data_IF_316458713546
#
_entry.id   IF_316458713546
#
_cell.length_a   1.000
_cell.length_b   1.000
_cell.length_c   1.000
_cell.angle_alpha   90.00
_cell.angle_beta   90.00
_cell.angle_gamma   90.00
#
_symmetry.space_group_name_H-M   'P 1'
#
loop_
_entity.id
_entity.type
_entity.pdbx_description
1 polymer ?
#
# COMPACT_ATOMS: atom_id res chain seq x y z
N UNK A 1 3.41 -4.26 -18.33
CA UNK A 1 4.16 -4.08 -17.12
C UNK A 1 3.92 -4.49 -16.08
N UNK A 2 5.11 -5.14 -15.45
CA UNK A 2 4.66 -5.44 -14.18
C UNK A 2 4.41 -4.13 -12.97
N UNK A 3 3.45 -4.11 -12.14
CA UNK A 3 3.31 -3.00 -10.95
C UNK A 3 4.06 -3.40 -9.58
N UNK A 4 4.43 -2.48 -9.03
CA UNK A 4 5.23 -2.63 -8.20
C UNK A 4 4.83 -2.03 -6.95
N UNK A 5 4.11 -2.14 -5.70
CA UNK A 5 3.94 -1.72 -4.45
C UNK A 5 5.15 -1.74 -3.43
N UNK A 6 5.27 -0.32 -3.30
CA UNK A 6 6.52 0.32 -2.51
C UNK A 6 6.21 0.57 -0.91
N UNK A 7 6.37 -0.41 -0.23
CA UNK A 7 5.89 -0.38 1.00
C UNK A 7 7.14 -0.42 2.34
N UNK A 8 7.20 0.62 3.37
CA UNK A 8 7.97 0.62 3.96
C UNK A 8 7.84 2.49 4.94
N UNK A 9 8.72 2.84 5.47
CA UNK A 9 8.54 4.17 6.26
C UNK A 9 8.44 5.22 5.27
N UNK A 10 7.65 6.20 5.45
CA UNK A 10 7.88 7.51 4.83
C UNK A 10 7.95 9.00 6.13
N UNK A 11 7.47 8.78 7.04
CA UNK A 11 7.39 9.66 8.26
C UNK A 11 8.60 10.71 8.28
N UNK A 12 10.12 10.77 7.88
CA UNK A 12 10.59 11.37 7.71
C UNK A 12 11.54 11.89 5.96
N UNK A 13 12.51 12.93 6.26
CA UNK A 13 12.79 13.29 4.20
C UNK A 13 13.20 12.04 3.98
N UNK A 14 14.16 11.29 4.86
CA UNK A 14 15.15 10.40 4.78
C UNK A 14 14.97 8.96 4.12
N UNK A 15 13.53 8.51 5.11
CA UNK A 15 12.82 7.70 4.63
C UNK A 15 11.92 7.83 3.34
N UNK A 16 11.52 9.09 2.90
CA UNK A 16 11.11 9.37 1.52
C UNK A 16 12.21 9.05 0.65
N UNK A 17 13.20 9.78 0.71
CA UNK A 17 14.56 9.66 -0.43
C UNK A 17 14.41 8.17 -0.55
N UNK A 18 15.21 7.25 1.06
CA UNK A 18 15.56 5.57 0.54
C UNK A 18 13.86 5.15 -0.58
N UNK A 19 12.66 5.74 -0.20
CA UNK A 19 11.78 4.61 -1.05
C UNK A 19 11.44 5.08 -2.03
N UNK A 20 12.08 6.58 -2.67
CA UNK A 20 12.12 7.20 -3.91
C UNK A 20 13.45 6.32 -4.74
N UNK A 21 14.35 6.17 -3.90
CA UNK A 21 15.37 5.67 -5.05
C UNK A 21 15.01 4.26 -4.96
N UNK A 22 14.55 3.50 -4.14
CA UNK A 22 13.98 2.20 -4.46
C UNK A 22 13.11 2.22 -5.59
N UNK A 23 11.83 3.32 -6.04
CA UNK A 23 10.81 3.60 -6.80
C UNK A 23 11.56 3.62 -7.99
N UNK A 24 12.76 4.41 -8.42
CA UNK A 24 13.21 5.11 -9.43
C UNK A 24 13.89 3.98 -9.85
N UNK A 25 15.10 2.94 -9.05
CA UNK A 25 15.74 2.03 -9.69
C UNK A 25 14.70 0.74 -10.33
N UNK A 26 13.75 0.57 -9.87
CA UNK A 26 12.42 -0.18 -10.57
C UNK A 26 11.99 0.09 -11.79
N UNK A 27 11.63 1.36 -12.11
CA UNK A 27 10.74 2.15 -12.71
C UNK A 27 12.36 2.23 -14.20
N UNK A 28 13.42 2.25 -13.98
CA UNK A 28 14.59 2.26 -14.79
C UNK A 28 14.70 0.91 -15.01
N UNK A 29 14.00 0.42 -14.86
CA UNK A 29 14.03 -1.43 -15.22
C UNK A 29 13.00 -1.90 -15.55
N UNK A 30 12.17 -0.80 -16.19
CA UNK A 30 10.78 -1.40 -17.07
C UNK A 30 9.82 -1.95 -15.58
N UNK A 31 9.54 -1.71 -14.60
CA UNK A 31 8.24 -1.94 -13.80
C UNK A 31 7.90 -0.57 -13.85
N UNK A 32 6.43 -0.76 -13.39
CA UNK A 32 5.38 0.07 -12.94
C UNK A 32 5.60 0.09 -11.61
N UNK A 33 5.33 1.26 -11.14
CA UNK A 33 5.36 1.66 -9.16
C UNK A 33 4.40 2.69 -8.81
N UNK A 34 3.75 1.98 -7.75
CA UNK A 34 3.20 2.56 -6.93
C UNK A 34 4.03 3.14 -5.91
N UNK A 35 4.09 4.21 -5.05
CA UNK A 35 5.01 4.87 -4.50
C UNK A 35 3.84 5.79 -3.19
N UNK A 36 3.41 5.55 -2.04
CA UNK A 36 2.58 5.70 -1.54
C UNK A 36 2.44 7.46 -1.41
N UNK A 37 3.36 7.87 -1.13
CA UNK A 37 3.70 9.09 -0.36
C UNK A 37 3.81 10.23 -1.77
N UNK A 38 4.18 9.32 -3.26
CA UNK A 38 4.11 9.75 -3.79
C UNK A 38 2.72 10.05 -4.82
N UNK A 39 2.53 8.67 -5.12
CA UNK A 39 1.26 8.50 -5.46
C UNK A 39 -0.31 8.16 -5.48
N UNK A 40 -0.14 8.52 -3.67
CA UNK A 40 -0.97 8.27 -3.04
C UNK A 40 -2.07 9.27 -3.26
N UNK A 41 -3.52 9.11 -2.19
CA UNK A 41 -4.03 10.06 -1.85
C UNK A 41 -3.77 11.00 -0.80
N UNK A 42 -3.18 12.41 -1.09
CA UNK A 42 -3.51 13.29 0.17
C UNK A 42 -4.74 13.95 1.00
N UNK A 43 -5.59 13.07 2.13
CA UNK A 43 -6.37 13.14 2.79
C UNK A 43 -6.52 14.37 3.39
N UNK A 44 -5.60 15.17 3.24
CA UNK A 44 -5.20 16.62 3.94
C UNK A 44 -6.30 17.54 4.23
N UNK A 45 -6.42 17.48 2.74
CA UNK A 45 -7.73 18.94 2.05
C UNK A 45 -8.89 18.82 2.45
N UNK A 46 -9.24 17.85 2.94
CA UNK A 46 -10.62 17.07 2.59
C UNK A 46 -11.46 17.52 4.21
N UNK A 47 -10.90 17.28 5.12
CA UNK A 47 -11.61 18.01 6.45
C UNK A 47 -12.60 18.85 6.50
N UNK A 48 -11.71 19.82 5.84
CA UNK A 48 -12.24 21.41 5.59
C UNK A 48 -13.49 20.79 4.94
N UNK A 49 -13.91 20.66 4.01
CA UNK A 49 -14.78 19.85 3.09
C UNK A 49 -15.63 19.10 3.72
N UNK A 50 -15.55 18.33 4.62
CA UNK A 50 -15.85 17.17 5.43
C UNK A 50 -17.05 18.01 6.36
N UNK A 51 -16.29 19.09 7.34
CA UNK A 51 -16.88 20.15 7.92
C UNK A 51 -18.18 20.96 7.29
N UNK A 52 -17.99 21.87 6.04
CA UNK A 52 -18.70 22.29 5.35
C UNK A 52 -20.29 21.49 4.96
N UNK A 53 -19.85 20.23 4.81
CA UNK A 53 -20.88 19.23 4.34
C UNK A 53 -21.83 18.96 6.13
N UNK A 54 -21.30 19.26 7.30
CA UNK A 54 -21.66 19.18 7.74
C UNK A 54 -21.56 17.64 8.99
N UNK A 55 -20.62 17.08 7.98
CA UNK A 55 -19.78 16.51 8.97
C UNK A 55 -19.44 16.12 10.39
N UNK A 56 -19.31 15.56 11.18
CA UNK A 56 -18.62 15.84 12.42
C UNK A 56 -17.25 15.53 12.69
N UNK A 57 -15.91 15.83 13.13
CA UNK A 57 -14.95 15.29 13.06
C UNK A 57 -14.53 14.11 13.23
N UNK A 58 -15.49 13.11 14.33
CA UNK A 58 -15.27 11.95 14.19
C UNK A 58 -15.85 11.42 13.07
N UNK A 59 -16.67 11.78 12.38
CA UNK A 59 -17.15 10.82 11.49
C UNK A 59 -16.19 11.59 10.11
N UNK A 60 -15.75 11.95 10.00
CA UNK A 60 -14.64 12.56 9.14
C UNK A 60 -13.17 11.86 9.23
N UNK A 61 -12.70 11.95 10.57
CA UNK A 61 -11.52 11.55 10.55
C UNK A 61 -12.24 9.75 10.22
N UNK A 62 -13.20 8.98 10.78
CA UNK A 62 -13.65 7.69 10.43
C UNK A 62 -13.73 7.31 8.92
N UNK A 63 -14.41 8.32 7.93
CA UNK A 63 -13.78 8.16 6.61
C UNK A 63 -12.77 8.18 5.85
N UNK A 64 -12.11 8.84 6.48
CA UNK A 64 -10.57 9.06 5.75
C UNK A 64 -9.52 8.07 6.22
N UNK A 65 -9.86 7.57 7.35
CA UNK A 65 -9.23 6.41 8.07
C UNK A 65 -9.72 5.18 7.49
N UNK A 66 -10.73 4.95 6.45
CA UNK A 66 -11.53 4.14 5.67
C UNK A 66 -11.16 4.28 4.34
N UNK A 67 -11.29 5.31 3.81
CA UNK A 67 -10.77 5.65 2.64
C UNK A 67 -9.11 5.42 2.08
N UNK A 68 -8.30 5.51 3.44
CA UNK A 68 -6.67 5.41 3.07
C UNK A 68 -6.77 4.15 3.38
N UNK A 69 -7.06 3.28 4.19
CA UNK A 69 -7.27 1.50 4.13
C UNK A 69 -7.79 1.07 2.97
N UNK A 70 -8.99 1.51 2.72
CA UNK A 70 -9.25 1.07 1.20
C UNK A 70 -8.52 1.31 0.42
N UNK A 71 -7.88 2.33 -0.21
CA UNK A 71 -6.99 2.73 -0.88
C UNK A 71 -5.64 2.33 -1.12
N UNK A 72 -4.91 1.40 -0.11
CA UNK A 72 -3.67 1.00 0.42
C UNK A 72 -4.26 -0.73 -0.02
N UNK A 73 -5.30 -0.95 0.72
CA UNK A 73 -5.51 -2.50 -0.14
C UNK A 73 -5.88 -2.83 -1.14
N UNK A 74 -6.41 -1.35 -1.96
CA UNK A 74 -6.65 -2.01 -3.42
C UNK A 74 -5.46 -1.96 -4.31
N UNK A 75 -4.18 -0.46 -3.98
CA UNK A 75 -2.97 -0.75 -4.56
C UNK A 75 -1.90 -1.73 -4.65
N UNK A 76 -2.17 -2.45 -3.00
CA UNK A 76 -1.46 -3.60 -2.99
C UNK A 76 -1.74 -4.83 -4.00
N UNK A 77 -2.93 -5.31 -3.28
CA UNK A 77 -3.62 -6.12 -4.50
C UNK A 77 -3.68 -6.18 -6.19
N UNK A 78 -3.87 -4.45 -6.65
CA UNK A 78 -3.91 -3.97 -7.99
C UNK A 78 -2.27 -4.92 -8.40
N UNK A 79 -1.27 -4.57 -7.73
CA UNK A 79 0.00 -4.69 -7.71
C UNK A 79 0.42 -6.42 -8.05
N UNK A 80 1.34 -6.47 -8.74
CA UNK A 80 2.38 -8.16 -9.20
C UNK A 80 2.73 -8.53 -8.42
N UNK A 81 3.69 -7.02 -7.45
CA UNK A 81 4.41 -7.60 -6.39
C UNK A 81 4.62 -6.42 -5.37
N UNK A 82 5.51 -6.68 -4.40
CA UNK A 82 5.26 -6.25 -3.40
C UNK A 82 6.88 -5.32 -2.94
N UNK A 83 7.89 -4.66 -3.10
CA UNK A 83 9.16 -4.06 -2.21
C UNK A 83 8.65 -4.16 -0.76
N UNK A 84 9.16 -4.24 0.17
CA UNK A 84 9.14 -4.52 1.53
C UNK A 84 10.61 -3.69 2.26
N UNK A 85 10.26 -2.77 2.61
CA UNK A 85 11.70 -1.62 3.31
C UNK A 85 11.01 -1.92 4.83
N UNK A 86 12.16 -3.20 5.29
CA UNK A 86 12.20 -3.38 6.75
C UNK A 86 13.81 -2.72 7.78
N UNK A 87 14.19 -1.48 6.79
CA UNK A 87 15.00 -0.69 7.83
C UNK A 87 14.42 0.25 8.66
N UNK A 88 15.17 0.15 9.51
CA UNK A 88 14.66 0.65 11.25
C UNK A 88 14.79 -0.65 12.07
N UNK A 89 14.70 -0.29 13.76
CA UNK A 89 14.87 -0.62 14.89
C UNK A 89 13.73 -1.82 14.85
N UNK A 90 12.74 -0.93 14.56
CA UNK A 90 11.25 -1.81 14.33
C UNK A 90 10.74 -1.59 12.67
N UNK A 91 10.65 -2.84 12.07
CA UNK A 91 10.16 -2.45 10.22
C UNK A 91 8.34 -1.78 10.73
N UNK A 92 8.60 -0.58 10.05
CA UNK A 92 6.67 0.46 10.02
C UNK A 92 6.15 -0.68 10.32
N UNK A 93 4.86 -0.01 10.80
CA UNK A 93 3.63 -1.44 11.00
C UNK A 93 2.58 -1.33 9.93
N UNK A 94 2.38 -0.63 9.16
CA UNK A 94 1.61 0.00 8.18
C UNK A 94 2.30 -0.64 7.00
N UNK A 95 3.48 -1.01 6.76
CA UNK A 95 4.18 -1.81 5.49
C UNK A 95 4.24 -3.67 6.13
N UNK A 96 4.23 -3.39 7.45
CA UNK A 96 3.86 -5.30 7.59
C UNK A 96 2.66 -5.49 7.63
N UNK A 97 1.47 -4.69 7.49
CA UNK A 97 -0.29 -5.02 7.24
C UNK A 97 0.12 -5.00 6.01
N UNK A 98 0.34 -4.43 5.07
CA UNK A 98 0.41 -4.05 3.95
C UNK A 98 1.07 -5.60 3.18
N UNK A 99 2.61 -5.63 3.28
CA UNK A 99 3.30 -7.09 3.16
C UNK A 99 2.25 -8.70 3.76
N UNK A 100 1.73 -8.46 5.18
CA UNK A 100 0.81 -9.51 4.99
C UNK A 100 -0.38 -9.62 4.27
N UNK A 101 -0.93 -8.59 3.69
CA UNK A 101 -1.95 -8.68 2.80
C UNK A 101 -1.65 -9.74 1.14
N UNK A 102 -0.50 -8.78 0.84
CA UNK A 102 0.20 -9.40 -0.32
C UNK A 102 0.63 -10.49 -0.38
N UNK A 103 0.85 -11.13 0.34
CA UNK A 103 1.91 -12.36 1.36
C UNK A 103 0.35 -13.40 0.90
N UNK A 104 -0.95 -13.54 1.37
CA UNK A 104 -2.19 -14.18 1.61
C UNK A 104 -2.55 -13.84 -0.06
N UNK A 105 -2.83 -12.75 -0.60
CA UNK A 105 -3.26 -12.16 -1.92
C UNK A 105 -2.43 -13.34 -3.06
N UNK A 106 -0.87 -14.08 -2.31
CA UNK A 106 -0.21 -14.64 -3.53
C UNK A 106 1.19 -13.99 -4.35
N UNK A 107 0.68 -12.16 -4.12
CA UNK A 107 2.13 -11.60 -4.87
C UNK A 107 3.05 -11.74 -4.41
N UNK A 108 4.22 -11.46 -5.63
CA UNK A 108 5.39 -11.71 -5.33
C UNK A 108 6.37 -10.55 -4.44
N UNK A 109 6.79 -11.05 -3.39
CA UNK A 109 7.21 -10.49 -2.18
C UNK A 109 9.18 -10.09 -2.13
N UNK A 110 9.82 -8.78 -2.00
CA UNK A 110 11.02 -8.34 -2.31
C UNK A 110 10.98 -7.50 -1.00
N UNK A 111 12.29 -8.29 0.02
CA UNK A 111 12.18 -7.63 1.53
C UNK A 111 13.74 -6.74 1.02
N UNK A 112 13.58 -5.41 1.21
CA UNK A 112 14.78 -4.88 0.82
C UNK A 112 15.36 -4.37 2.60
N UNK A 113 16.86 -4.61 3.29
CA UNK A 113 17.23 -4.10 4.04
C UNK A 113 18.69 -4.05 3.85
N UNK A 114 19.06 -2.63 4.18
CA UNK A 114 20.49 -1.88 4.25
C UNK A 114 20.45 -1.54 5.59
N UNK A 115 20.59 -2.11 6.97
CA UNK A 115 20.40 -1.92 8.29
C UNK A 115 21.36 -2.65 8.97
N UNK A 116 21.86 -2.29 9.56
CA UNK A 116 22.54 -3.52 10.42
C UNK A 116 21.87 -3.50 11.86
N UNK A 117 20.48 -3.01 12.38
CA UNK A 117 20.27 -3.20 13.32
C UNK A 117 19.61 -4.47 13.45
N UNK A 118 19.58 -5.62 14.43
CA UNK A 118 18.75 -7.10 14.12
C UNK A 118 18.30 -7.23 15.72
N UNK A 119 17.33 -8.07 15.71
CA UNK A 119 16.80 -8.73 16.67
C UNK A 119 16.94 -9.72 17.42
N UNK A 120 17.71 -10.95 16.57
CA UNK A 120 18.16 -12.05 17.10
C UNK A 120 19.76 -12.41 16.79
N UNK A 121 20.44 -11.99 17.61
CA UNK A 121 22.19 -12.29 16.96
C UNK A 121 22.83 -11.79 15.91
N UNK A 122 22.35 -10.94 15.15
CA UNK A 122 22.20 -10.34 13.73
C UNK A 122 21.26 -10.73 12.64
N UNK A 123 20.46 -11.26 12.71
CA UNK A 123 19.07 -11.88 11.98
C UNK A 123 17.66 -11.10 12.38
N UNK A 124 16.74 -10.92 11.32
CA UNK A 124 15.43 -10.31 11.68
C UNK A 124 14.51 -11.57 12.17
N UNK A 125 13.60 -11.20 12.58
CA UNK A 125 12.19 -11.65 13.00
C UNK A 125 11.88 -12.59 11.31
N UNK A 126 11.99 -14.31 11.78
CA UNK A 126 11.72 -15.37 10.32
C UNK A 126 10.45 -15.10 9.87
N UNK A 127 9.35 -14.12 10.94
CA UNK A 127 8.40 -14.21 10.22
C UNK A 127 7.94 -13.34 9.50
N UNK A 128 8.98 -11.76 9.34
CA UNK A 128 9.33 -11.16 8.01
C UNK A 128 9.87 -11.85 6.88
N UNK A 129 11.00 -12.15 7.05
CA UNK A 129 11.65 -13.12 6.25
C UNK A 129 11.06 -14.22 5.33
N UNK A 130 10.00 -14.70 5.84
CA UNK A 130 9.12 -15.61 5.80
C UNK A 130 8.29 -15.00 4.39
N UNK A 131 7.51 -13.78 4.72
CA UNK A 131 6.27 -13.22 3.74
C UNK A 131 7.20 -13.16 1.99
N UNK A 132 8.82 -12.82 2.22
CA UNK A 132 9.12 -12.84 0.90
C UNK A 132 9.47 -14.39 0.77
N UNK A 133 9.87 -15.02 1.61
CA UNK A 133 10.25 -16.71 1.34
C UNK A 133 11.75 -16.44 1.26
N UNK A 134 12.63 -15.65 2.25
CA UNK A 134 13.66 -15.51 2.52
C UNK A 134 14.49 -14.43 1.46
N UNK A 135 13.66 -13.58 0.33
CA UNK A 135 14.41 -13.42 -0.96
C UNK A 135 14.41 -12.02 0.33
N UNK A 136 15.70 -11.65 0.30
CA UNK A 136 16.57 -10.29 0.80
C UNK A 136 17.07 -9.55 -0.09
N UNK A 137 17.01 -8.30 -0.39
CA UNK A 137 18.12 -7.32 -0.98
C UNK A 137 18.90 -6.45 0.02
N UNK A 138 20.05 -6.69 0.04
CA UNK A 138 20.54 -5.91 0.99
C UNK A 138 21.37 -4.19 0.10
N UNK A 139 20.96 -4.19 -1.05
CA UNK A 139 21.30 -3.06 -1.92
C UNK A 139 20.31 -2.89 -3.27
N UNK A 140 19.99 -1.82 -3.11
CA UNK A 140 18.40 -1.13 -4.24
C UNK A 140 18.58 -1.46 -5.47
N UNK A 141 20.29 -1.16 -5.83
CA UNK A 141 20.63 -1.97 -7.36
C UNK A 141 20.28 -3.61 -7.97
N UNK A 142 19.92 -4.05 -6.55
CA UNK A 142 19.86 -5.78 -7.45
C UNK A 142 17.84 -5.97 -6.97
N UNK A 143 17.44 -5.03 -6.27
CA UNK A 143 15.83 -5.39 -6.14
C UNK A 143 15.36 -5.56 -7.88
N UNK A 144 15.74 -5.05 -9.15
CA UNK A 144 14.83 -5.76 -10.03
C UNK A 144 15.26 -6.57 -10.65
N UNK A 145 16.83 -7.33 -10.35
CA UNK A 145 16.96 -8.71 -10.58
C UNK A 145 16.64 -9.50 -10.45
N UNK A 146 16.21 -9.75 -8.54
CA UNK A 146 15.65 -10.43 -7.79
C UNK A 146 13.95 -10.56 -8.25
N UNK A 147 13.15 -9.03 -8.63
CA UNK A 147 11.78 -9.52 -8.98
C UNK A 147 12.03 -10.10 -10.34
N UNK A 148 12.54 -9.87 -11.00
CA UNK A 148 12.60 -10.05 -12.65
C UNK A 148 12.69 -11.87 -12.59
N UNK A 149 13.89 -12.51 -11.81
CA UNK A 149 13.91 -13.82 -11.30
C UNK A 149 12.95 -14.75 -11.12
N UNK A 150 11.89 -13.81 -9.73
CA UNK A 150 10.82 -14.62 -9.03
C UNK A 150 9.45 -14.52 -10.42
N UNK A 151 9.69 -13.85 -11.02
CA UNK A 151 8.45 -13.21 -12.02
C UNK A 151 8.41 -14.77 -12.78
N UNK A 152 9.46 -14.83 -13.45
CA UNK A 152 10.07 -16.03 -14.03
C UNK A 152 9.72 -17.66 -13.70
N UNK A 153 9.96 -17.61 -12.46
CA UNK A 153 9.75 -18.39 -11.55
C UNK A 153 8.14 -19.21 -11.00
N UNK A 154 7.36 -18.12 -10.85
CA UNK A 154 5.76 -17.73 -10.71
C UNK A 154 5.41 -18.65 -12.17
N UNK A 155 5.33 -20.03 -12.37
CA UNK A 155 4.32 -20.59 -13.35
C UNK A 155 3.13 -20.77 -12.37
N UNK A 156 1.68 -20.84 -13.13
CA UNK A 156 0.62 -20.85 -12.71
C UNK A 156 0.29 -21.34 -11.36
N UNK A 157 0.47 -20.83 -10.36
CA UNK A 157 -0.29 -20.98 -9.16
C UNK A 157 -1.49 -21.36 -8.90
N UNK A 158 -1.75 -22.77 -8.15
CA UNK A 158 -2.64 -23.36 -8.20
C UNK A 158 -3.64 -22.29 -7.08
N UNK A 159 -4.75 -21.72 -6.98
CA UNK A 159 -5.80 -21.32 -5.68
C UNK A 159 -5.45 -22.54 -4.57
N UNK A 160 -4.95 -21.58 -3.43
CA UNK A 160 -5.33 -21.88 -2.61
C UNK A 160 -6.98 -21.47 -2.03
N UNK A 161 -7.51 -21.93 -1.45
CA UNK A 161 -9.03 -21.88 -1.24
C UNK A 161 -9.51 -20.97 0.06
N UNK A 162 -8.72 -19.95 0.24
CA UNK A 162 -9.26 -19.09 1.12
C UNK A 162 -9.90 -17.70 0.51
N UNK A 163 -11.28 -17.93 1.64
CA UNK A 163 -12.58 -17.52 1.44
C UNK A 163 -11.93 -15.42 1.21
N UNK A 164 -11.54 -15.12 0.32
CA UNK A 164 -11.49 -13.77 -0.21
C UNK A 164 -12.51 -12.91 -0.45
N UNK A 165 -13.84 -12.94 -0.01
CA UNK A 165 -15.05 -12.27 -0.15
C UNK A 165 -14.74 -10.69 0.01
N UNK A 166 -14.27 -10.56 1.23
CA UNK A 166 -13.81 -9.25 1.92
C UNK A 166 -13.23 -8.43 1.07
N UNK A 167 -11.72 -9.26 0.48
CA UNK A 167 -10.84 -8.40 0.23
C UNK A 167 -11.37 -7.95 -1.30
N UNK A 168 -11.96 -8.77 -1.76
CA UNK A 168 -13.12 -8.63 -3.29
C UNK A 168 -14.02 -7.01 -3.30
N UNK A 169 -14.44 -7.54 -2.01
CA UNK A 169 -15.39 -6.51 -1.51
C UNK A 169 -14.88 -4.34 -1.59
N UNK A 170 -13.71 -5.23 -0.49
CA UNK A 170 -12.50 -4.09 -0.62
C UNK A 170 -11.66 -3.35 -1.58
N UNK A 171 -11.81 -4.07 -2.40
CA UNK A 171 -10.96 -3.80 -4.00
C UNK A 171 -12.09 -3.63 -5.01
N UNK A 172 -12.73 -3.23 -4.88
CA UNK A 172 -14.08 -2.76 -5.88
C UNK A 172 -14.42 -1.36 -5.06
N UNK A 173 -14.19 -1.00 -3.65
CA UNK A 173 -14.46 0.24 -3.47
C UNK A 173 -13.66 0.82 -3.44
N UNK A 174 -11.98 0.22 -3.22
CA UNK A 174 -10.87 1.22 -3.10
C UNK A 174 -10.40 1.39 -4.75
N UNK A 175 -11.14 0.68 -6.09
CA UNK A 175 -10.82 1.04 -7.59
C UNK A 175 -11.60 2.16 -7.50
N UNK A 176 -13.27 2.14 -6.91
CA UNK A 176 -14.32 3.42 -7.54
C UNK A 176 -13.61 4.44 -6.44
N UNK A 177 -12.79 4.47 -5.82
CA UNK A 177 -12.19 6.07 -4.78
C UNK A 177 -11.38 5.99 -5.97
N UNK A 178 -10.15 5.58 -6.24
CA UNK A 178 -9.14 6.03 -6.62
C UNK A 178 -9.43 6.13 -8.31
N UNK A 179 -10.33 5.66 -8.81
CA UNK A 179 -10.69 6.35 -10.39
C UNK A 179 -11.51 7.74 -9.97
N UNK A 180 -12.34 8.03 -8.82
CA UNK A 180 -12.77 9.16 -8.56
C UNK A 180 -11.43 10.26 -8.12
N UNK A 181 -11.03 9.81 -7.43
CA UNK A 181 -9.58 10.41 -6.98
C UNK A 181 -9.24 11.41 -8.39
N UNK A 182 -8.97 10.24 -8.94
CA UNK A 182 -8.14 10.85 -10.51
C UNK A 182 -9.22 11.93 -11.36
N UNK A 183 -10.26 11.79 -11.16
CA UNK A 183 -11.07 12.60 -11.80
C UNK A 183 -11.59 13.90 -11.34
N UNK A 184 -11.78 13.97 -10.00
CA UNK A 184 -12.75 15.06 -9.52
C UNK A 184 -11.72 16.41 -8.96
N UNK A 185 -12.48 17.25 -9.65
CA UNK A 185 -11.87 18.62 -9.46
C UNK A 185 -12.53 19.27 -8.21
N UNK A 186 -13.40 19.12 -7.66
CA UNK A 186 -13.76 19.63 -6.56
C UNK A 186 -14.31 18.52 -5.51
N UNK A 187 -13.37 18.95 -4.57
CA UNK A 187 -13.32 18.64 -2.92
C UNK A 187 -14.54 18.41 -1.97
N UNK A 188 -15.88 18.79 -2.21
CA UNK A 188 -17.22 18.86 -1.87
C UNK A 188 -17.91 17.66 -2.88
N UNK A 189 -17.61 17.02 -3.75
CA UNK A 189 -17.82 16.06 -4.81
C UNK A 189 -17.19 14.77 -4.27
N UNK A 190 -16.14 14.89 -3.69
CA UNK A 190 -15.25 13.96 -3.65
C UNK A 190 -15.91 13.05 -2.16
N UNK A 191 -15.76 14.15 -1.02
CA UNK A 191 -16.60 13.80 0.03
C UNK A 191 -17.59 13.17 0.37
N UNK A 192 -18.63 13.59 -0.76
CA UNK A 192 -20.31 13.23 -0.87
C UNK A 192 -19.82 11.73 -1.42
N UNK A 193 -19.08 11.69 -2.04
CA UNK A 193 -19.31 10.04 -3.30
C UNK A 193 -18.61 9.36 -1.99
N UNK A 194 -17.39 9.76 -1.25
CA UNK A 194 -16.90 8.71 -0.38
C UNK A 194 -17.78 8.19 0.58
N UNK A 195 -18.21 9.03 1.15
CA UNK A 195 -19.68 8.93 1.99
C UNK A 195 -20.24 7.70 1.40
N UNK A 196 -20.63 7.93 0.60
CA UNK A 196 -21.61 6.96 -0.31
C UNK A 196 -20.74 5.65 -0.10
N UNK A 197 -19.80 5.23 -0.86
CA UNK A 197 -18.96 3.96 -1.15
C UNK A 197 -18.35 3.28 0.34
N UNK A 198 -18.48 4.00 1.34
CA UNK A 198 -17.72 3.82 2.72
C UNK A 198 -19.06 3.49 3.32
N UNK A 199 -20.06 3.54 2.95
CA UNK A 199 -21.24 3.06 3.88
C UNK A 199 -21.32 4.24 5.70
N UNK A 200 -21.15 5.20 5.20
CA UNK A 200 -21.72 5.46 6.51
C UNK A 200 -22.74 5.98 6.80
N UNK A 201 -23.18 5.19 7.76
CA UNK A 201 -24.84 5.71 8.09
C UNK A 201 -25.40 6.89 8.62
N UNK A 202 -24.57 7.67 9.45
CA UNK A 202 -24.91 8.56 10.34
C UNK A 202 -24.11 10.10 9.68
N UNK A 203 -24.02 10.07 8.84
CA UNK A 203 -24.10 11.62 7.80
C UNK A 203 -25.02 11.83 7.98
N UNK A 204 -25.79 12.75 8.54
CA UNK A 204 -27.28 13.63 8.20
C UNK A 204 -27.11 13.71 6.71
N UNK A 205 -28.19 13.82 5.68
CA UNK A 205 -28.83 13.91 4.51
C UNK A 205 -28.47 15.13 4.42
N UNK A 206 -27.46 15.58 3.04
CA UNK A 206 -27.21 16.96 3.21
C UNK A 206 -28.82 17.15 2.58
N UNK A 207 -29.18 18.43 3.02
CA UNK A 207 -30.20 19.05 3.00
C UNK A 207 -29.99 20.15 1.47
#
# INVERSE_FOLDING_TARGET
MKKIYCAGPLFNPKEKEEMQEIATILENNGFDVFLPHRDGFEFVNLSESFIKLGVSDNNAKLILNKAIFTLDVFQVIDSDGLILNINGRVPDEGAMVEAGIAWNAGKTIVIFKNDARTLINGNDNPLLLGLANFNVANEISSIPSIFNKLFLKDGDKKNKIIDNSRIEKIFKKGQLIFELSNKSENSDELCNQLINILEIKDVPAIR
#
